data_IF_825551049733
#
_entry.id   IF_825551049733
#
_cell.length_a   1.000
_cell.length_b   1.000
_cell.length_c   1.000
_cell.angle_alpha   90.00
_cell.angle_beta   90.00
_cell.angle_gamma   90.00
#
_symmetry.space_group_name_H-M   'P 1'
#
loop_
_entity.id
_entity.type
_entity.pdbx_description
1 polymer ?
#
# COMPACT_ATOMS: atom_id res chain seq x y z
N UNK A 1 -18.06 26.30 27.99
CA UNK A 1 -19.52 25.61 27.03
C UNK A 1 -18.54 23.91 27.63
N UNK A 2 -19.87 22.89 27.52
CA UNK A 2 -19.50 21.95 27.89
C UNK A 2 -19.36 21.09 26.23
N UNK A 3 -18.10 20.72 25.75
CA UNK A 3 -18.07 20.09 24.61
C UNK A 3 -18.91 18.72 24.44
N UNK A 4 -19.00 18.12 23.63
CA UNK A 4 -19.99 16.55 23.10
C UNK A 4 -18.71 16.04 23.81
N UNK A 5 -17.29 15.86 23.18
CA UNK A 5 -16.39 15.26 23.56
C UNK A 5 -14.89 15.55 24.01
N UNK A 6 -14.21 15.88 24.52
CA UNK A 6 -12.90 15.54 24.82
C UNK A 6 -12.17 15.66 23.73
N UNK A 7 -11.78 14.71 22.62
CA UNK A 7 -11.64 14.11 21.58
C UNK A 7 -12.10 14.02 20.42
N UNK A 8 -11.91 14.56 19.20
CA UNK A 8 -12.22 13.94 17.99
C UNK A 8 -11.57 13.76 17.11
N UNK A 9 -11.54 12.75 16.58
CA UNK A 9 -10.38 12.06 16.02
C UNK A 9 -10.94 11.92 14.17
N UNK A 10 -10.54 12.84 12.86
CA UNK A 10 -10.77 12.53 12.23
C UNK A 10 -9.45 11.38 11.49
N UNK A 11 -10.30 10.56 11.06
CA UNK A 11 -9.39 9.27 10.61
C UNK A 11 -9.32 8.01 11.06
N UNK A 12 -9.55 6.93 11.01
CA UNK A 12 -9.44 5.64 11.95
C UNK A 12 -8.14 4.73 11.23
N UNK A 13 -7.40 5.70 11.06
CA UNK A 13 -5.79 4.63 10.41
C UNK A 13 -5.22 4.78 11.80
N UNK A 14 -4.05 3.96 11.18
CA UNK A 14 -2.83 3.61 12.91
C UNK A 14 -2.64 4.85 13.53
N UNK A 15 -2.74 5.61 13.64
CA UNK A 15 -2.45 6.83 14.04
C UNK A 15 -3.73 7.18 14.99
N UNK A 16 -4.89 7.58 14.32
CA UNK A 16 -6.10 7.64 14.53
C UNK A 16 -6.66 7.04 15.77
N UNK A 17 -6.56 5.69 15.37
CA UNK A 17 -6.98 4.48 16.49
C UNK A 17 -6.12 4.38 17.81
N UNK A 18 -5.10 4.78 17.13
CA UNK A 18 -4.07 4.34 18.71
C UNK A 18 -4.61 5.57 19.80
N UNK A 19 -4.29 7.20 18.98
CA UNK A 19 -4.74 8.09 20.04
C UNK A 19 -6.44 8.23 20.74
N UNK A 20 -7.21 7.20 19.96
CA UNK A 20 -8.46 7.53 19.99
C UNK A 20 -8.50 6.56 21.48
N UNK A 21 -8.38 5.27 21.28
CA UNK A 21 -7.81 4.55 22.21
C UNK A 21 -7.20 4.93 23.43
N UNK A 22 -6.16 5.47 23.73
CA UNK A 22 -5.13 5.98 24.55
C UNK A 22 -5.54 7.03 25.85
N UNK A 23 -6.48 7.98 24.68
CA UNK A 23 -7.19 9.12 25.00
C UNK A 23 -8.26 8.49 26.02
N UNK A 24 -9.22 7.79 25.64
CA UNK A 24 -10.20 6.65 26.35
C UNK A 24 -9.68 6.28 27.49
N UNK A 25 -8.86 5.82 27.27
CA UNK A 25 -8.20 4.84 28.26
C UNK A 25 -7.70 5.62 29.86
N UNK A 26 -7.12 7.36 29.29
CA UNK A 26 -7.53 7.69 30.41
C UNK A 26 -7.94 8.29 31.06
N UNK A 27 -9.76 8.19 30.47
CA UNK A 27 -10.81 8.73 30.69
C UNK A 27 -11.69 9.92 30.21
N UNK A 28 -10.53 10.03 28.70
CA UNK A 28 -11.69 11.15 27.70
C UNK A 28 -12.83 10.81 27.25
N UNK A 29 -13.56 11.18 27.07
CA UNK A 29 -14.91 11.46 26.30
C UNK A 29 -14.79 11.34 24.70
N UNK A 30 -14.40 10.22 24.10
CA UNK A 30 -13.93 10.54 22.85
C UNK A 30 -14.34 9.77 21.48
N UNK A 31 -14.50 10.75 20.00
CA UNK A 31 -15.23 10.19 19.17
C UNK A 31 -14.34 9.52 18.02
N UNK A 32 -14.42 8.98 17.13
CA UNK A 32 -13.76 9.34 15.74
C UNK A 32 -14.60 8.77 14.26
N UNK A 33 -13.89 9.75 13.51
CA UNK A 33 -14.82 9.37 12.42
C UNK A 33 -13.81 8.76 10.93
N UNK A 34 -14.92 7.67 10.44
CA UNK A 34 -13.83 7.03 9.01
C UNK A 34 -14.27 7.18 8.24
N UNK A 35 -14.32 7.21 6.91
CA UNK A 35 -14.65 7.37 5.60
C UNK A 35 -14.85 6.29 4.97
N UNK A 36 -14.05 5.23 4.87
CA UNK A 36 -13.56 4.41 3.93
C UNK A 36 -13.33 2.71 5.17
N UNK A 37 -12.15 2.72 5.68
CA UNK A 37 -12.01 1.57 6.58
C UNK A 37 -11.34 1.97 7.28
N UNK A 38 -11.68 0.70 8.84
CA UNK A 38 -11.15 0.72 9.84
C UNK A 38 -9.53 0.10 9.71
N UNK A 39 -8.61 0.66 10.53
CA UNK A 39 -7.18 0.27 10.34
C UNK A 39 -6.30 0.86 9.14
N UNK A 40 -6.93 1.93 8.27
CA UNK A 40 -6.26 2.52 7.30
C UNK A 40 -5.45 1.98 6.60
N UNK A 41 -4.43 2.78 5.88
CA UNK A 41 -3.48 2.34 4.77
C UNK A 41 -3.16 0.73 5.09
N UNK A 42 -2.47 0.96 6.15
CA UNK A 42 -1.35 -0.03 6.87
C UNK A 42 -2.52 -1.58 6.77
N UNK A 43 -3.48 -1.56 6.94
CA UNK A 43 -4.07 -2.45 7.31
C UNK A 43 -4.84 -2.95 5.84
N UNK A 44 -5.60 -2.27 4.93
CA UNK A 44 -5.95 -2.61 4.16
C UNK A 44 -5.61 -2.31 2.97
N UNK A 45 -5.05 -1.27 2.61
CA UNK A 45 -3.73 -1.36 1.42
C UNK A 45 -2.39 -0.77 1.70
N UNK A 46 -1.80 -1.88 2.56
CA UNK A 46 -0.08 -1.25 2.83
C UNK A 46 0.03 -2.77 3.70
N UNK A 47 0.44 -2.30 4.85
CA UNK A 47 1.84 -2.99 5.30
C UNK A 47 0.94 -4.57 5.45
N UNK A 48 -0.24 -4.86 6.18
CA UNK A 48 -0.68 -6.17 6.50
C UNK A 48 -0.64 -6.63 4.50
N UNK A 49 -1.47 -6.09 4.06
CA UNK A 49 -1.31 -7.23 2.34
C UNK A 49 -0.69 -7.52 1.95
N UNK A 50 0.32 -6.12 1.87
CA UNK A 50 1.64 -6.56 1.25
C UNK A 50 2.57 -7.56 1.50
N UNK A 51 2.55 -7.68 2.91
CA UNK A 51 3.20 -9.08 3.64
C UNK A 51 2.82 -10.25 3.45
N UNK A 52 1.12 -10.21 3.15
CA UNK A 52 0.72 -11.69 2.99
C UNK A 52 1.29 -11.96 0.89
N UNK A 53 1.38 -10.83 0.38
CA UNK A 53 1.75 -10.92 -1.16
C UNK A 53 3.18 -11.45 -1.19
N UNK A 54 4.20 -10.72 -0.19
CA UNK A 54 5.15 -10.87 -0.18
C UNK A 54 5.84 -12.64 0.37
N UNK A 55 4.92 -12.98 1.13
CA UNK A 55 4.89 -14.58 1.76
C UNK A 55 4.38 -15.60 0.29
N UNK A 56 3.57 -14.83 0.00
CA UNK A 56 2.95 -15.72 -1.30
C UNK A 56 4.23 -15.75 -2.47
N UNK A 57 4.68 -14.48 -2.41
CA UNK A 57 5.70 -15.00 -3.50
C UNK A 57 7.06 -15.34 -3.32
N UNK A 58 7.90 -15.46 -1.64
CA UNK A 58 8.72 -16.35 -1.55
C UNK A 58 8.59 -17.82 -1.28
N UNK A 59 7.32 -17.94 -1.41
CA UNK A 59 7.14 -19.69 -1.56
C UNK A 59 7.92 -20.38 -2.37
N UNK A 60 7.75 -19.41 -3.76
CA UNK A 60 8.37 -19.95 -5.06
C UNK A 60 9.99 -20.31 -4.91
N UNK A 61 10.53 -19.09 -4.36
CA UNK A 61 11.77 -19.36 -3.85
C UNK A 61 12.33 -20.75 -2.88
N UNK A 62 11.53 -20.88 -1.69
CA UNK A 62 11.13 -21.98 -0.57
C UNK A 62 11.41 -23.47 -2.08
N UNK A 63 10.39 -22.91 -2.90
CA UNK A 63 9.92 -24.87 -4.17
C UNK A 63 11.59 -25.17 -4.97
N UNK A 64 11.72 -23.78 -5.07
CA UNK A 64 13.03 -24.26 -6.08
C UNK A 64 14.31 -24.13 -4.79
N UNK A 65 14.43 -24.06 -3.95
CA UNK A 65 15.91 -24.48 -2.51
C UNK A 65 15.30 -25.34 -2.23
N UNK A 66 14.11 -26.39 -1.93
CA UNK A 66 13.35 -27.49 -1.25
C UNK A 66 14.34 -28.89 -1.24
N UNK A 67 14.89 -28.91 -2.30
CA UNK A 67 15.48 -30.32 -3.07
C UNK A 67 16.68 -30.40 -2.75
N UNK A 68 17.51 -29.10 -2.16
CA UNK A 68 19.17 -28.88 -1.55
C UNK A 68 18.55 -29.29 0.04
N UNK A 69 17.61 -29.60 0.63
CA UNK A 69 17.40 -29.74 1.73
C UNK A 69 16.60 -30.75 1.74
N UNK A 70 16.14 -31.42 1.12
CA UNK A 70 16.05 -33.27 0.45
C UNK A 70 14.38 -33.54 0.46
N UNK A 71 13.89 -32.78 0.24
CA UNK A 71 12.25 -32.53 -0.42
C UNK A 71 12.06 -32.44 -1.92
N UNK A 72 11.15 -33.14 -1.66
CA UNK A 72 10.49 -34.04 -3.31
C UNK A 72 9.69 -33.08 -3.26
N UNK A 73 9.28 -31.94 -4.11
CA UNK A 73 7.92 -31.62 -4.29
C UNK A 73 7.96 -31.75 -5.66
N UNK A 74 6.16 -32.28 -5.86
CA UNK A 74 6.07 -32.50 -7.24
C UNK A 74 5.81 -30.52 -8.08
N UNK A 75 5.09 -30.77 -9.24
CA UNK A 75 5.04 -29.33 -9.91
C UNK A 75 3.68 -28.09 -9.55
N UNK A 76 4.88 -27.45 -8.95
CA UNK A 76 4.22 -26.29 -8.29
C UNK A 76 3.22 -25.42 -9.27
N UNK A 77 2.29 -25.31 -8.80
CA UNK A 77 0.99 -24.13 -9.63
C UNK A 77 0.80 -22.98 -8.78
N UNK A 78 1.01 -21.76 -8.93
CA UNK A 78 -0.02 -20.57 -8.49
C UNK A 78 -0.94 -20.13 -8.85
N UNK A 79 -2.43 -19.60 -8.15
CA UNK A 79 -3.15 -19.36 -8.82
C UNK A 79 -3.35 -17.99 -7.42
N UNK A 80 -3.75 -16.67 -8.49
CA UNK A 80 -3.54 -15.63 -7.92
C UNK A 80 -5.15 -15.47 -7.27
N UNK A 81 -6.24 -15.93 -8.03
CA UNK A 81 -7.06 -15.74 -7.60
C UNK A 81 -7.86 -15.87 -6.01
N UNK A 82 -6.96 -16.99 -6.12
CA UNK A 82 -6.84 -17.72 -4.56
C UNK A 82 -5.76 -16.65 -3.11
N UNK A 83 -5.04 -16.42 -3.92
CA UNK A 83 -4.24 -15.64 -3.12
C UNK A 83 -4.85 -14.08 -2.38
N UNK A 84 -5.47 -13.62 -3.64
CA UNK A 84 -6.30 -12.05 -3.36
C UNK A 84 -7.35 -12.90 -2.25
N UNK A 85 -8.28 -13.57 -2.83
CA UNK A 85 -9.66 -14.04 -1.72
C UNK A 85 -9.30 -14.32 -0.87
N UNK A 86 -7.90 -14.67 0.20
CA UNK A 86 -7.47 -15.19 1.25
C UNK A 86 -7.13 -13.44 1.92
N UNK A 87 -5.92 -12.96 1.39
CA UNK A 87 -5.76 -11.45 1.33
C UNK A 87 -6.98 -11.01 2.23
N UNK A 88 -7.88 -10.73 1.57
CA UNK A 88 -9.37 -9.93 1.40
C UNK A 88 -10.18 -10.98 2.73
N UNK A 89 -10.28 -11.76 2.58
CA UNK A 89 -10.86 -12.36 4.18
C UNK A 89 -10.25 -12.23 5.38
N UNK A 90 -8.95 -11.93 5.39
CA UNK A 90 -7.73 -11.55 6.70
C UNK A 90 -8.37 -10.43 6.78
N UNK A 91 -7.84 -9.40 5.79
CA UNK A 91 -8.34 -8.25 5.86
C UNK A 91 -9.50 -8.04 6.31
N UNK A 92 -10.52 -8.11 6.10
CA UNK A 92 -12.01 -7.96 6.74
C UNK A 92 -12.55 -8.65 7.92
N UNK A 93 -11.52 -9.75 8.23
CA UNK A 93 -11.25 -9.88 9.64
C UNK A 93 -10.73 -9.18 10.59
N UNK A 94 -9.47 -8.53 10.59
CA UNK A 94 -8.92 -7.49 11.03
C UNK A 94 -9.81 -6.46 10.82
N UNK A 95 -10.68 -5.86 9.92
CA UNK A 95 -11.57 -4.78 10.04
C UNK A 95 -12.09 -4.64 11.52
N UNK A 96 -13.01 -5.90 11.46
CA UNK A 96 -13.60 -6.20 12.73
C UNK A 96 -13.18 -6.24 13.72
N UNK A 97 -11.61 -6.39 14.38
CA UNK A 97 -11.16 -6.31 15.32
C UNK A 97 -10.75 -4.67 15.37
N UNK A 98 -10.25 -4.58 14.64
CA UNK A 98 -10.06 -2.78 14.53
C UNK A 98 -11.55 -2.23 15.34
N UNK A 99 -12.75 -2.14 14.74
CA UNK A 99 -14.09 -2.18 15.22
C UNK A 99 -14.25 -2.15 16.69
N UNK A 100 -14.20 -3.54 17.04
CA UNK A 100 -14.05 -4.08 18.30
C UNK A 100 -12.98 -3.41 19.23
N UNK A 101 -11.93 -3.16 18.99
CA UNK A 101 -10.77 -2.41 19.46
C UNK A 101 -11.40 -1.08 20.26
N UNK A 102 -11.97 -0.21 19.12
CA UNK A 102 -12.50 1.41 19.51
C UNK A 102 -13.87 1.31 20.56
N UNK A 103 -14.58 -0.20 20.03
CA UNK A 103 -16.23 -0.35 20.63
C UNK A 103 -15.46 -0.11 22.50
N UNK A 104 -14.87 -1.32 22.26
CA UNK A 104 -14.84 -1.92 23.76
C UNK A 104 -13.66 -0.86 24.79
N UNK A 105 -13.07 -0.49 23.78
CA UNK A 105 -12.78 1.54 24.68
C UNK A 105 -13.24 2.31 25.29
N UNK A 106 -14.73 2.43 24.57
CA UNK A 106 -15.38 3.22 24.85
C UNK A 106 -15.26 4.72 23.59
N UNK A 107 -14.67 4.11 22.85
CA UNK A 107 -14.96 5.22 21.55
C UNK A 107 -16.22 5.33 21.12
N UNK A 108 -16.84 6.44 20.72
CA UNK A 108 -18.15 6.77 19.86
C UNK A 108 -17.40 6.43 18.18
N UNK A 109 -17.72 5.54 17.52
CA UNK A 109 -17.19 5.36 15.78
C UNK A 109 -18.77 5.95 14.81
N UNK A 110 -17.69 7.37 13.98
CA UNK A 110 -18.80 7.75 13.03
C UNK A 110 -18.36 7.91 12.16
N UNK A 111 -19.25 6.68 11.27
CA UNK A 111 -19.00 6.06 9.96
C UNK A 111 -19.02 7.37 8.62
N UNK A 112 -18.41 7.80 8.13
CA UNK A 112 -18.82 9.07 7.46
C UNK A 112 -17.46 10.08 6.83
N UNK A 113 -17.76 10.70 6.36
CA UNK A 113 -16.70 11.99 5.79
C UNK A 113 -16.93 12.79 6.62
N UNK A 114 -15.91 13.09 7.43
CA UNK A 114 -15.75 14.15 8.34
C UNK A 114 -15.24 15.63 7.74
N UNK A 115 -15.69 16.63 8.15
CA UNK A 115 -14.88 17.57 7.83
C UNK A 115 -15.28 18.92 8.89
N UNK A 116 -13.82 19.44 9.05
CA UNK A 116 -13.29 20.39 10.11
C UNK A 116 -14.33 21.72 9.82
N UNK A 117 -15.15 22.45 10.86
CA UNK A 117 -16.21 23.66 10.62
C UNK A 117 -15.37 25.16 11.30
N UNK A 118 -15.06 24.64 12.51
CA UNK A 118 -14.21 25.52 12.74
C UNK A 118 -13.67 24.64 13.95
N UNK A 119 -12.27 25.29 14.57
CA UNK A 119 -11.32 24.96 15.83
C UNK A 119 -12.43 23.60 16.45
N UNK A 120 -13.22 23.85 16.73
CA UNK A 120 -13.94 22.76 17.94
C UNK A 120 -15.21 22.05 17.29
N UNK A 121 -15.28 22.00 15.72
CA UNK A 121 -16.43 21.37 15.73
C UNK A 121 -15.93 20.71 14.41
N UNK A 122 -17.23 20.16 14.16
CA UNK A 122 -16.49 18.67 12.89
C UNK A 122 -18.29 18.29 12.52
N UNK A 123 -18.38 18.42 11.18
CA UNK A 123 -19.58 17.85 10.83
C UNK A 123 -19.21 16.76 9.63
N UNK A 124 -20.09 15.53 10.30
CA UNK A 124 -20.24 14.36 9.55
C UNK A 124 -21.48 14.29 9.60
N UNK A 125 -22.13 13.61 8.20
CA UNK A 125 -23.29 13.05 7.94
C UNK A 125 -24.80 14.17 8.07
N UNK A 126 -24.15 15.64 7.76
CA UNK A 126 -25.39 16.44 8.41
C UNK A 126 -25.26 17.15 9.66
N UNK A 127 -24.96 15.77 10.76
CA UNK A 127 -24.77 16.60 12.16
C UNK A 127 -23.58 17.08 12.18
N UNK A 128 -23.50 18.23 13.33
CA UNK A 128 -22.39 18.32 13.82
C UNK A 128 -21.76 18.20 15.63
N UNK A 129 -20.35 18.51 15.70
CA UNK A 129 -20.44 17.75 17.34
C UNK A 129 -18.85 18.77 17.19
N UNK A 130 -18.97 18.78 18.74
CA UNK A 130 -17.87 19.53 19.49
C UNK A 130 -17.35 19.25 20.20
N UNK A 131 -15.67 19.50 20.06
CA UNK A 131 -15.05 19.16 20.44
C UNK A 131 -13.40 19.56 21.18
N UNK A 132 -12.95 19.41 22.51
CA UNK A 132 -12.19 20.42 22.74
C UNK A 132 -11.12 20.38 21.96
N UNK A 133 -10.38 19.07 21.40
CA UNK A 133 -9.60 19.04 20.79
C UNK A 133 -9.97 17.81 19.61
N UNK A 134 -9.56 18.24 18.45
CA UNK A 134 -9.55 18.02 17.27
C UNK A 134 -8.19 17.65 16.59
N UNK A 135 -7.89 15.66 16.19
CA UNK A 135 -7.06 15.50 15.69
C UNK A 135 -7.63 15.09 14.50
N UNK A 136 -6.74 15.45 12.94
CA UNK A 136 -6.45 15.63 11.78
C UNK A 136 -5.27 14.55 11.55
N UNK A 137 -5.71 13.03 11.61
CA UNK A 137 -5.54 12.15 11.31
C UNK A 137 -5.60 10.93 9.78
N UNK A 138 -5.55 12.37 8.95
CA UNK A 138 -6.53 10.90 7.71
C UNK A 138 -5.48 10.56 6.68
N UNK A 139 -4.49 10.74 6.84
CA UNK A 139 -3.04 9.60 6.08
C UNK A 139 -2.56 10.62 5.19
N UNK A 140 -2.33 9.72 4.10
CA UNK A 140 -1.76 10.09 2.93
C UNK A 140 -2.50 9.20 1.59
N UNK A 141 -2.24 9.85 0.23
CA UNK A 141 -2.75 8.93 -0.63
C UNK A 141 -1.73 8.83 -1.65
N UNK A 142 -1.02 7.82 -2.56
CA UNK A 142 -0.44 7.54 -3.75
C UNK A 142 -0.54 8.80 -4.49
N UNK A 143 0.25 9.41 -4.99
CA UNK A 143 0.21 10.22 -5.98
C UNK A 143 0.47 9.75 -7.34
N UNK A 144 -0.23 9.81 -8.55
CA UNK A 144 0.61 9.38 -9.71
C UNK A 144 0.39 10.71 -10.42
N UNK A 145 2.17 10.99 -11.10
CA UNK A 145 2.47 12.16 -11.98
C UNK A 145 1.39 12.72 -12.73
N UNK A 146 1.33 14.05 -12.64
CA UNK A 146 0.76 14.57 -14.15
C UNK A 146 1.50 14.51 -15.65
N UNK A 147 1.32 13.63 -16.13
CA UNK A 147 1.55 13.16 -17.66
C UNK A 147 0.88 12.67 -18.33
N UNK A 148 0.74 12.59 -19.67
CA UNK A 148 0.13 12.00 -20.91
C UNK A 148 -0.76 10.53 -20.33
N UNK A 149 -1.70 10.31 -20.47
CA UNK A 149 -1.98 8.93 -19.92
C UNK A 149 -1.91 7.98 -18.68
N UNK A 150 -2.04 8.91 -18.15
CA UNK A 150 -1.77 8.63 -16.38
C UNK A 150 -2.85 7.99 -15.90
N UNK A 151 -4.46 8.17 -16.53
CA UNK A 151 -5.44 7.66 -16.15
C UNK A 151 -5.18 6.23 -16.78
N UNK A 152 -3.71 5.38 -17.40
CA UNK A 152 -3.93 3.72 -17.56
C UNK A 152 -2.89 3.68 -16.10
N UNK A 153 -2.36 4.15 -15.81
CA UNK A 153 -1.74 3.63 -14.32
C UNK A 153 -2.44 3.66 -13.18
N UNK A 154 -1.72 2.51 -12.86
CA UNK A 154 -2.59 2.43 -11.18
C UNK A 154 -1.61 2.73 -10.18
N UNK A 155 -2.26 3.34 -8.66
CA UNK A 155 -1.37 3.26 -7.79
C UNK A 155 -1.47 1.96 -6.79
N UNK A 156 -0.21 1.86 -5.80
CA UNK A 156 -0.26 0.69 -5.13
C UNK A 156 -1.95 0.13 -4.10
N UNK A 157 -2.66 1.36 -3.97
CA UNK A 157 -3.69 0.80 -3.72
C UNK A 157 -4.35 0.17 -4.33
N UNK A 158 -4.59 0.14 -5.52
CA UNK A 158 -5.30 -0.41 -6.69
C UNK A 158 -4.67 -1.87 -7.19
N UNK A 159 -2.97 -2.23 -7.05
CA UNK A 159 -2.27 -2.82 -6.81
C UNK A 159 -2.72 -4.36 -6.00
N UNK A 160 -3.49 -3.84 -4.96
CA UNK A 160 -3.76 -5.04 -4.20
C UNK A 160 -5.23 -5.57 -4.34
N UNK A 161 -5.66 -4.73 -5.63
CA UNK A 161 -7.29 -5.66 -6.25
C UNK A 161 -7.31 -6.29 -7.57
N UNK A 162 -5.84 -6.39 -7.87
CA UNK A 162 -5.93 -6.47 -9.56
C UNK A 162 -6.67 -8.19 -9.71
N UNK A 163 -7.31 -8.37 -10.60
CA UNK A 163 -8.27 -9.64 -10.63
C UNK A 163 -7.55 -10.93 -11.31
N UNK A 164 -6.19 -10.45 -11.86
CA UNK A 164 -5.37 -11.20 -12.64
C UNK A 164 -4.05 -11.03 -12.41
N UNK A 165 -2.98 -11.99 -12.28
CA UNK A 165 -1.40 -11.53 -12.21
C UNK A 165 -1.36 -10.98 -13.53
N UNK A 166 -0.71 -9.85 -13.59
CA UNK A 166 0.13 -9.30 -15.13
C UNK A 166 0.73 -9.95 -15.54
N UNK A 167 1.03 -10.42 -16.99
CA UNK A 167 1.85 -11.26 -17.67
C UNK A 167 3.04 -10.05 -17.49
N UNK A 168 2.92 -9.15 -17.79
CA UNK A 168 4.18 -7.86 -17.76
C UNK A 168 3.95 -6.92 -16.80
N UNK A 169 4.99 -6.03 -16.14
CA UNK A 169 4.46 -5.06 -15.44
C UNK A 169 6.10 -4.20 -15.32
N UNK A 170 5.36 -2.62 -15.57
CA UNK A 170 6.30 -1.63 -15.24
C UNK A 170 5.97 -0.88 -13.47
N UNK A 171 7.25 -1.53 -12.70
CA UNK A 171 6.37 -0.42 -11.16
C UNK A 171 7.63 0.90 -11.50
N UNK A 172 7.04 1.75 -11.56
CA UNK A 172 7.32 3.43 -11.43
C UNK A 172 7.57 3.86 -10.20
N UNK A 173 9.23 4.06 -9.85
CA UNK A 173 9.40 5.14 -8.56
C UNK A 173 10.66 3.75 -7.73
N UNK A 174 11.37 4.73 -6.87
CA UNK A 174 12.15 3.81 -6.43
C UNK A 174 12.03 3.96 -5.23
N UNK A 175 10.88 4.08 -3.85
CA UNK A 175 10.65 3.92 -2.56
C UNK A 175 10.77 2.56 -2.59
N UNK A 176 10.41 2.76 -0.77
CA UNK A 176 10.41 0.92 -0.77
C UNK A 176 9.06 0.16 -0.89
N UNK A 177 7.76 1.51 -1.29
CA UNK A 177 6.74 0.49 -1.72
C UNK A 177 6.65 -0.06 -3.27
N UNK A 178 7.73 1.04 -4.18
CA UNK A 178 7.91 0.12 -5.46
C UNK A 178 8.66 -0.92 -5.46
N UNK A 179 9.51 -0.98 -4.86
CA UNK A 179 10.75 -2.27 -5.04
C UNK A 179 9.77 -3.37 -3.92
N UNK A 180 8.72 -3.46 -3.15
CA UNK A 180 8.44 -4.40 -2.25
C UNK A 180 7.39 -4.90 -3.85
N UNK A 181 6.64 -3.99 -4.03
CA UNK A 181 5.79 -4.81 -5.26
C UNK A 181 6.31 -5.24 -6.65
N UNK A 182 7.63 -4.61 -6.67
CA UNK A 182 8.27 -5.20 -7.99
C UNK A 182 8.69 -6.38 -7.63
N UNK A 183 9.37 -6.55 -6.26
CA UNK A 183 9.68 -7.92 -5.90
C UNK A 183 8.71 -9.05 -5.72
N UNK A 184 7.21 -8.42 -5.33
CA UNK A 184 5.95 -9.58 -5.37
C UNK A 184 5.70 -9.95 -6.73
N UNK A 185 5.91 -8.75 -7.53
CA UNK A 185 5.32 -9.37 -9.36
C UNK A 185 6.33 -10.15 -9.79
N UNK A 186 7.74 -9.95 -9.46
CA UNK A 186 8.70 -11.08 -10.46
C UNK A 186 8.67 -12.10 -9.36
N UNK A 187 8.58 -12.20 -8.27
CA UNK A 187 8.60 -13.31 -7.37
C UNK A 187 7.14 -14.41 -7.57
N UNK A 188 6.66 -13.48 -8.05
CA UNK A 188 5.08 -14.30 -8.97
C UNK A 188 5.27 -14.86 -10.17
N UNK A 189 6.56 -14.54 -10.44
CA UNK A 189 6.32 -15.40 -12.51
C UNK A 189 5.99 -13.85 -13.47
N UNK A 190 6.01 -12.80 -13.02
CA UNK A 190 5.85 -11.39 -13.85
C UNK A 190 6.55 -10.79 -14.07
N UNK A 191 6.74 -10.94 -15.46
CA UNK A 191 8.18 -10.03 -16.41
C UNK A 191 7.81 -8.53 -15.52
N UNK A 192 8.99 -8.46 -14.85
CA UNK A 192 8.86 -7.15 -13.89
C UNK A 192 9.86 -6.54 -14.26
N UNK A 193 9.95 -5.10 -14.75
CA UNK A 193 10.74 -3.77 -14.87
C UNK A 193 10.60 -2.49 -13.68
N UNK A 194 11.62 -2.74 -12.82
CA UNK A 194 11.16 -1.57 -12.03
C UNK A 194 11.92 -0.04 -12.51
N UNK A 195 11.62 1.55 -12.74
CA UNK A 195 11.68 2.20 -13.45
C UNK A 195 12.11 3.27 -12.58
N UNK A 196 13.08 4.34 -12.09
CA UNK A 196 13.56 4.73 -11.24
C UNK A 196 14.28 5.91 -11.97
N UNK A 197 13.95 7.09 -11.67
CA UNK A 197 14.41 8.73 -11.68
C UNK A 197 16.18 8.75 -11.16
N UNK A 198 16.30 8.48 -10.25
CA UNK A 198 17.76 8.71 -9.43
C UNK A 198 18.59 7.72 -9.83
N UNK A 199 19.85 7.26 -9.53
CA UNK A 199 20.76 6.59 -9.53
C UNK A 199 20.49 5.18 -8.89
N UNK A 200 20.05 5.25 -7.75
CA UNK A 200 19.77 3.67 -6.99
C UNK A 200 18.17 3.90 -5.94
N UNK A 201 17.44 2.82 -6.15
CA UNK A 201 16.65 3.02 -5.49
C UNK A 201 16.47 3.32 -3.72
N UNK A 202 15.93 3.31 -3.01
CA UNK A 202 15.51 3.42 -1.47
C UNK A 202 16.38 4.23 -1.01
N UNK A 203 16.54 5.95 -1.54
CA UNK A 203 16.97 7.13 -1.28
C UNK A 203 16.92 7.32 0.06
N UNK A 204 17.75 7.23 0.98
CA UNK A 204 17.57 7.84 2.82
C UNK A 204 18.06 6.41 3.37
N UNK A 205 18.34 5.36 2.43
CA UNK A 205 18.61 3.67 3.50
C UNK A 205 20.09 3.83 3.47
N UNK A 206 21.03 2.93 4.02
CA UNK A 206 22.71 2.66 4.23
C UNK A 206 22.59 2.21 2.18
N UNK A 207 24.04 2.88 2.19
CA UNK A 207 24.30 2.70 0.67
C UNK A 207 24.38 1.55 0.35
N UNK A 208 25.04 0.79 1.20
CA UNK A 208 25.96 -0.60 1.17
C UNK A 208 24.94 -1.37 0.97
N UNK A 209 23.28 -1.47 1.75
CA UNK A 209 22.31 -2.27 2.04
C UNK A 209 21.75 -1.57 0.34
N UNK A 210 21.79 -0.59 -0.34
CA UNK A 210 20.72 -0.16 -1.44
C UNK A 210 21.32 -0.71 -3.02
N UNK A 211 23.18 -1.31 -2.08
CA UNK A 211 23.99 -1.62 -4.08
C UNK A 211 23.74 -3.57 -3.81
N UNK A 212 23.80 -3.75 -2.94
CA UNK A 212 23.48 -5.04 -2.44
C UNK A 212 22.44 -5.66 -2.61
N UNK A 213 20.82 -4.94 -2.38
CA UNK A 213 19.79 -5.48 -2.91
C UNK A 213 19.80 -4.95 -4.16
N UNK A 214 20.24 -4.24 -5.04
CA UNK A 214 19.96 -3.94 -6.30
C UNK A 214 21.41 -5.54 -7.32
N UNK A 215 22.44 -5.24 -6.49
CA UNK A 215 22.82 -6.74 -7.26
C UNK A 215 22.45 -8.08 -7.09
N UNK A 216 21.59 -8.28 -5.97
CA UNK A 216 20.56 -9.20 -5.62
C UNK A 216 19.47 -10.05 -6.61
N UNK A 217 18.45 -8.08 -6.92
CA UNK A 217 17.42 -8.42 -7.40
C UNK A 217 18.37 -8.30 -9.37
N UNK A 218 18.74 -7.82 -9.79
CA UNK A 218 19.97 -8.11 -10.74
C UNK A 218 20.12 -9.71 -10.92
N UNK A 219 20.92 -10.59 -10.05
CA UNK A 219 21.50 -11.63 -10.20
C UNK A 219 19.89 -12.76 -10.71
N UNK A 220 18.87 -12.35 -9.79
CA UNK A 220 17.85 -12.90 -9.70
C UNK A 220 16.76 -12.65 -11.28
N UNK A 221 17.53 -11.81 -12.21
CA UNK A 221 16.65 -10.89 -13.48
C UNK A 221 15.27 -10.33 -13.69
N UNK A 222 15.71 -9.35 -12.35
CA UNK A 222 14.60 -8.54 -12.44
C UNK A 222 15.09 -6.93 -13.40
N UNK A 223 14.61 -6.45 -14.20
CA UNK A 223 15.15 -5.20 -14.89
C UNK A 223 14.62 -3.87 -14.13
N UNK A 224 16.34 -3.40 -14.02
CA UNK A 224 16.35 -2.20 -12.95
C UNK A 224 16.65 -1.36 -14.18
N UNK A 225 16.15 -0.14 -14.30
CA UNK A 225 16.22 0.94 -15.08
C UNK A 225 16.14 2.31 -14.23
N UNK A 226 17.63 2.18 -13.81
CA UNK A 226 17.45 3.99 -13.19
C UNK A 226 18.10 5.31 -13.94
N UNK A 227 18.23 6.37 -13.90
CA UNK A 227 18.34 7.79 -14.38
C UNK A 227 17.08 7.42 -15.31
N UNK A 228 16.30 7.12 -15.02
CA UNK A 228 15.02 7.14 -16.29
C UNK A 228 13.59 7.25 -15.40
N UNK A 229 12.83 8.69 -16.42
CA UNK A 229 11.56 9.22 -15.93
C UNK A 229 10.85 8.52 -16.78
N UNK A 230 9.39 8.42 -16.56
CA UNK A 230 8.28 7.98 -17.31
C UNK A 230 7.39 9.68 -17.90
N UNK A 231 7.73 9.64 -19.49
CA UNK A 231 6.60 10.62 -19.55
C UNK A 231 5.40 10.93 -20.11
N UNK A 232 5.24 9.48 -20.69
CA UNK A 232 3.68 9.36 -21.06
C UNK A 232 3.19 8.00 -21.59
N UNK A 233 2.35 7.73 -21.13
CA UNK A 233 1.86 6.16 -21.27
C UNK A 233 0.76 5.83 -22.65
N UNK A 234 0.97 5.60 -23.46
CA UNK A 234 0.27 4.95 -24.73
C UNK A 234 -0.51 3.80 -24.79
N UNK A 235 -1.94 3.91 -24.65
CA UNK A 235 -2.81 2.59 -24.68
C UNK A 235 -2.68 2.09 -26.17
N UNK A 236 -2.30 1.02 -26.01
CA UNK A 236 -2.53 0.08 -28.05
C UNK A 236 -3.50 -0.10 -28.20
N UNK A 237 -3.92 -0.30 -29.65
CA UNK A 237 -5.09 -1.19 -30.10
C UNK A 237 -5.53 -2.63 -29.26
N UNK A 238 -4.52 -3.21 -29.16
CA UNK A 238 -4.40 -4.49 -28.10
C UNK A 238 -4.44 -4.97 -26.75
N UNK A 239 -5.37 -3.20 -26.49
CA UNK A 239 -5.01 -2.77 -24.66
C UNK A 239 -3.93 -2.88 -24.36
N UNK A 240 -2.79 -2.97 -24.48
CA UNK A 240 -2.04 -3.09 -23.44
C UNK A 240 -1.28 -1.92 -23.66
N UNK A 241 -0.46 -1.39 -22.73
CA UNK A 241 0.08 -0.10 -22.26
C UNK A 241 1.80 -0.28 -22.36
N UNK A 242 1.75 1.11 -23.52
CA UNK A 242 3.23 1.16 -23.93
C UNK A 242 3.85 2.47 -23.60
N UNK A 243 4.64 2.85 -22.48
CA UNK A 243 5.09 3.84 -21.29
C UNK A 243 6.25 4.38 -22.52
N UNK A 244 6.17 5.53 -22.54
CA UNK A 244 7.82 6.16 -23.08
C UNK A 244 8.13 6.67 -21.70
N UNK A 245 9.63 6.58 -21.79
CA UNK A 245 10.46 7.31 -20.99
C UNK A 245 11.90 7.55 -21.06
N UNK A 246 12.13 8.69 -20.43
CA UNK A 246 13.75 8.72 -21.12
C UNK A 246 14.77 8.27 -20.32
N UNK A 247 15.45 7.72 -21.08
CA UNK A 247 16.62 6.78 -21.00
C UNK A 247 17.82 7.60 -20.71
N UNK A 248 18.87 7.71 -19.75
CA UNK A 248 20.25 8.96 -20.22
C UNK A 248 21.19 8.27 -20.65
N UNK A 249 21.11 6.80 -20.89
CA UNK A 249 22.15 6.26 -21.85
C UNK A 249 21.19 6.18 -23.39
N UNK A 250 21.77 6.65 -24.20
CA UNK A 250 22.13 6.29 -25.05
C UNK A 250 22.81 4.30 -25.31
N UNK A 251 21.53 3.61 -25.46
CA UNK A 251 22.41 2.48 -25.93
C UNK A 251 23.32 2.38 -27.53
N UNK A 252 24.15 2.54 -27.14
CA UNK A 252 25.12 2.13 -28.59
C UNK A 252 24.54 0.50 -29.06
N UNK A 253 24.23 0.68 -29.92
CA UNK A 253 23.61 -0.66 -30.97
C UNK A 253 24.60 -1.99 -30.54
#
# INVERSE_FOLDING_TARGET
>A
MAYDFDLYVIGAGSGGIRAARFAAGYGAKVAVAESRYLGGTCVNVGCVPKKLLVYGAHFAEDFEQASGFGWSLGEANFDWPTLIANKDREINRLNGIYRNLLVNSGVTLHEGHARLVDPHQVEINGERFTAKHILIATGGWPQIPDIPGREHAIGSNEAFFLKALPKRVLVVGGGYIAVEFAGIFHGLGTQTTLLYRGDLFLRGFDGAVRKHLQEELTKRGMDLQFNADIERIDKQADGSLKPLHTSTFAYDK
#
